data_IF_092428967899
#
_entry.id   IF_092428967899
#
_cell.length_a   1.000
_cell.length_b   1.000
_cell.length_c   1.000
_cell.angle_alpha   90.00
_cell.angle_beta   90.00
_cell.angle_gamma   90.00
#
_symmetry.space_group_name_H-M   'P 1'
#
loop_
_entity.id
_entity.type
_entity.pdbx_description
1 polymer ?
#
# COMPACT_ATOMS: atom_id res chain seq x y z
N UNK A 1 -4.15 -2.98 12.02
CA UNK A 1 -4.79 -2.97 10.48
C UNK A 1 -3.84 -3.55 9.54
N UNK A 2 -2.75 -3.68 9.79
CA UNK A 2 -1.10 -4.12 9.16
C UNK A 2 -1.08 -5.71 8.88
N UNK A 3 -1.91 -6.26 10.14
CA UNK A 3 -2.11 -7.86 9.99
C UNK A 3 -2.67 -8.44 9.18
N UNK A 4 -3.43 -7.73 8.42
CA UNK A 4 -3.85 -8.98 6.79
C UNK A 4 -3.27 -8.53 5.35
N UNK A 5 -1.72 -7.90 5.83
CA UNK A 5 -1.19 -8.05 4.36
C UNK A 5 -0.81 -9.56 4.13
N UNK A 6 -0.61 -10.02 3.31
CA UNK A 6 -0.42 -11.59 3.88
C UNK A 6 1.11 -11.54 2.99
N UNK A 7 1.95 -10.26 2.96
CA UNK A 7 3.40 -9.74 2.35
C UNK A 7 3.69 -8.90 3.20
N UNK A 8 3.57 -8.59 4.55
CA UNK A 8 3.85 -7.94 5.63
C UNK A 8 4.12 -6.42 5.22
N UNK A 9 3.74 -6.19 4.01
CA UNK A 9 3.84 -5.24 3.69
C UNK A 9 3.85 -3.55 3.93
N UNK A 10 3.12 -3.82 5.06
CA UNK A 10 2.49 -2.65 5.95
C UNK A 10 3.18 -2.25 6.89
N UNK A 11 4.07 -1.13 6.97
CA UNK A 11 4.75 -0.85 8.10
C UNK A 11 4.34 0.23 9.02
N UNK A 12 4.03 0.10 10.25
CA UNK A 12 3.31 0.95 11.10
C UNK A 12 2.64 -0.05 12.30
N UNK A 13 2.51 1.15 13.43
CA UNK A 13 2.03 0.87 14.61
C UNK A 13 0.34 1.42 14.78
N UNK A 14 -0.01 0.29 15.91
CA UNK A 14 -1.46 1.03 16.10
C UNK A 14 -1.69 2.34 16.35
N UNK A 15 -2.80 2.98 15.74
CA UNK A 15 -3.17 4.81 16.02
C UNK A 15 -1.88 5.40 15.28
N UNK A 16 -1.00 4.99 14.27
CA UNK A 16 -0.49 5.87 13.20
C UNK A 16 -0.40 5.76 12.46
N UNK A 17 0.00 6.83 11.18
CA UNK A 17 -0.03 6.61 10.05
C UNK A 17 0.98 5.23 9.33
N UNK A 18 0.64 4.03 8.90
CA UNK A 18 1.35 3.55 7.90
C UNK A 18 2.07 3.45 6.69
N UNK A 19 2.69 2.49 6.35
CA UNK A 19 3.60 2.92 5.14
C UNK A 19 3.42 1.99 4.54
N UNK A 20 3.57 1.80 3.08
CA UNK A 20 3.43 0.54 2.12
C UNK A 20 5.01 0.90 1.54
N UNK A 21 5.23 -0.57 2.01
CA UNK A 21 6.89 -1.08 1.25
C UNK A 21 6.18 -1.14 -0.20
N UNK A 22 6.59 -0.87 -1.49
CA UNK A 22 6.29 -0.61 -2.29
C UNK A 22 6.86 -1.83 -3.30
N UNK A 23 8.63 -2.49 -2.75
CA UNK A 23 8.98 -3.33 -2.95
C UNK A 23 8.63 -4.83 -2.78
N UNK A 24 7.75 -5.15 -1.77
CA UNK A 24 6.86 -6.10 -1.46
C UNK A 24 5.89 -6.45 -1.90
N UNK A 25 5.10 -5.12 -2.15
CA UNK A 25 3.73 -4.78 -1.98
C UNK A 25 3.44 -5.59 -3.42
N UNK A 26 2.50 -6.33 -3.59
CA UNK A 26 2.12 -7.12 -4.84
C UNK A 26 0.63 -6.20 -5.65
N UNK A 27 0.33 -5.46 -5.00
CA UNK A 27 -1.21 -4.59 -5.45
C UNK A 27 -2.36 -6.01 -5.36
N UNK A 28 -2.05 -6.44 -4.09
CA UNK A 28 -3.48 -7.37 -3.78
C UNK A 28 -4.50 -6.72 -3.17
N UNK A 29 -4.75 -5.11 -3.16
CA UNK A 29 -6.27 -5.01 -2.66
C UNK A 29 -6.77 -4.98 -1.54
N UNK A 30 -6.49 -6.24 -0.80
CA UNK A 30 -6.83 -6.94 0.38
C UNK A 30 -6.96 -5.26 1.54
N UNK A 31 -5.66 -4.50 1.62
CA UNK A 31 -5.86 -3.49 2.37
C UNK A 31 -6.93 -2.28 2.02
N UNK A 32 -7.33 -2.54 1.06
CA UNK A 32 -7.94 -1.21 0.72
C UNK A 32 -9.46 -0.72 1.44
N UNK A 33 -10.39 -1.83 1.88
CA UNK A 33 -11.55 -2.26 2.14
C UNK A 33 -10.93 -2.20 4.28
N UNK A 34 -9.79 -2.43 4.10
CA UNK A 34 -9.38 -2.34 5.53
C UNK A 34 -8.86 -0.65 6.60
N UNK A 35 -8.91 -0.04 5.00
CA UNK A 35 -8.75 0.88 5.76
C UNK A 35 -10.07 2.19 5.98
N UNK A 36 -9.34 2.27 7.88
CA UNK A 36 -10.68 2.97 8.43
C UNK A 36 -10.94 4.45 7.60
N UNK A 37 -9.56 4.65 7.04
CA UNK A 37 -9.85 6.48 6.57
C UNK A 37 -9.50 6.40 5.04
N UNK A 38 -9.62 5.29 4.28
CA UNK A 38 -9.53 5.21 3.01
C UNK A 38 -8.62 5.79 2.22
N UNK A 39 -7.04 5.71 3.21
CA UNK A 39 -5.96 6.23 2.50
C UNK A 39 -4.97 5.19 1.21
N UNK A 40 -5.64 4.36 0.61
CA UNK A 40 -4.95 3.26 0.33
C UNK A 40 -6.01 3.09 -1.23
N UNK A 41 -4.73 3.69 -2.59
CA UNK A 41 -5.09 3.46 -3.63
C UNK A 41 -4.37 2.39 -4.84
N UNK A 42 -5.30 1.72 -5.24
CA UNK A 42 -4.03 0.82 -6.53
C UNK A 42 -4.13 1.32 -7.74
N UNK A 43 -3.02 1.53 -8.23
CA UNK A 43 -3.36 2.11 -9.86
C UNK A 43 -2.68 0.81 -10.56
N UNK A 44 -3.12 0.49 -11.57
CA UNK A 44 -2.12 -0.35 -12.35
C UNK A 44 -1.75 0.96 -13.75
N UNK A 45 -0.13 0.78 -13.97
CA UNK A 45 0.22 1.76 -15.08
C UNK A 45 0.46 0.74 -16.10
N UNK A 46 -0.05 0.93 -17.38
CA UNK A 46 -0.10 0.23 -18.36
C UNK A 46 0.64 0.37 -19.40
N UNK A 47 2.02 1.34 -19.22
CA UNK A 47 3.11 1.68 -19.21
C UNK A 47 4.40 2.49 -18.36
N UNK A 48 5.48 1.43 -18.64
CA UNK A 48 6.95 2.08 -18.10
C UNK A 48 7.23 2.40 -16.80
N UNK A 49 7.34 1.40 -16.03
CA UNK A 49 7.92 0.66 -14.21
C UNK A 49 8.57 1.75 -14.02
N UNK A 50 9.35 3.08 -14.54
CA UNK A 50 10.36 3.67 -13.69
C UNK A 50 9.96 5.13 -13.32
N UNK A 51 8.63 5.59 -13.52
CA UNK A 51 8.40 6.96 -12.80
C UNK A 51 7.37 6.80 -11.38
N UNK A 52 6.83 5.88 -11.21
CA UNK A 52 5.61 5.57 -9.76
C UNK A 52 6.48 5.93 -8.92
N UNK A 53 7.52 5.68 -8.60
CA UNK A 53 8.38 5.83 -6.86
C UNK A 53 8.22 7.69 -6.22
N UNK A 54 7.69 8.58 -6.95
CA UNK A 54 8.07 10.09 -6.49
C UNK A 54 6.95 10.78 -6.45
N UNK A 55 5.09 10.06 -6.50
CA UNK A 55 4.12 10.75 -6.44
C UNK A 55 2.92 10.05 -5.86
N UNK A 56 3.50 9.22 -4.61
CA UNK A 56 2.49 9.26 -4.06
C UNK A 56 2.68 8.67 -2.46
N UNK A 57 2.39 9.86 -1.29
CA UNK A 57 2.24 10.45 -0.01
C UNK A 57 1.10 10.91 -0.15
#
# INVERSE_FOLDING_TARGET
MYKKCPFDSIIGTENFVHRVNFNECTGCKLCIPMCPTDCIKVISIDGDKKILQKNIV
#
